data_IF_748460288466
#
_entry.id   IF_748460288466
#
_cell.length_a   1.000
_cell.length_b   1.000
_cell.length_c   1.000
_cell.angle_alpha   90.00
_cell.angle_beta   90.00
_cell.angle_gamma   90.00
#
_symmetry.space_group_name_H-M   'P 1'
#
loop_
_entity.id
_entity.type
_entity.pdbx_description
1 polymer ?
#
# COMPACT_ATOMS: atom_id res chain seq x y z
N UNK A 1 -35.71 66.84 -14.22
CA UNK A 1 -35.62 65.69 -14.50
C UNK A 1 -34.13 65.05 -15.26
N UNK A 2 -33.91 64.56 -15.09
CA UNK A 2 -32.57 63.24 -16.09
C UNK A 2 -31.12 63.72 -15.68
N UNK A 3 -30.79 62.95 -14.72
CA UNK A 3 -29.81 62.73 -14.26
C UNK A 3 -28.53 62.11 -15.22
N UNK A 4 -27.30 61.77 -15.46
CA UNK A 4 -26.52 61.71 -16.69
C UNK A 4 -24.80 61.67 -15.65
N UNK A 5 -24.58 60.53 -14.76
CA UNK A 5 -23.56 60.11 -13.91
C UNK A 5 -23.06 59.00 -14.25
N UNK A 6 -22.05 58.48 -14.63
CA UNK A 6 -21.12 57.58 -14.94
C UNK A 6 -19.52 57.76 -14.63
N UNK A 7 -19.26 58.14 -13.45
CA UNK A 7 -18.00 57.22 -12.73
C UNK A 7 -17.49 56.51 -13.08
N UNK A 8 -16.27 56.93 -12.83
CA UNK A 8 -14.90 55.78 -12.62
C UNK A 8 -15.21 54.50 -13.09
N UNK A 9 -14.03 54.23 -14.08
CA UNK A 9 -13.85 52.68 -14.37
C UNK A 9 -13.09 51.94 -13.50
N UNK A 10 -13.84 51.58 -12.24
CA UNK A 10 -13.63 50.94 -11.25
C UNK A 10 -12.31 49.55 -11.70
N UNK A 11 -11.13 49.43 -11.86
CA UNK A 11 -9.98 49.01 -11.74
C UNK A 11 -10.40 47.88 -10.94
N UNK A 12 -10.35 46.49 -11.10
CA UNK A 12 -10.24 45.35 -10.57
C UNK A 12 -10.71 44.96 -9.56
N UNK A 13 -11.45 43.87 -9.11
CA UNK A 13 -11.36 42.65 -7.74
C UNK A 13 -13.15 42.28 -8.03
N UNK A 14 -13.14 41.54 -8.36
CA UNK A 14 -13.98 40.26 -8.07
C UNK A 14 -13.96 39.05 -8.75
N UNK A 15 -12.89 38.19 -8.78
CA UNK A 15 -13.23 36.65 -9.40
C UNK A 15 -12.26 35.34 -8.90
N UNK A 16 -12.03 35.96 -7.42
CA UNK A 16 -11.24 35.38 -6.34
C UNK A 16 -12.18 34.48 -5.39
N UNK A 17 -13.04 34.02 -5.87
CA UNK A 17 -13.69 32.68 -5.20
C UNK A 17 -13.79 31.64 -6.30
N UNK A 18 -12.86 30.67 -6.66
CA UNK A 18 -12.90 29.53 -6.87
C UNK A 18 -11.66 28.71 -6.34
N UNK A 19 -10.84 28.84 -5.30
CA UNK A 19 -10.15 28.08 -4.54
C UNK A 19 -10.66 27.68 -3.23
N UNK A 20 -11.45 27.33 -2.96
CA UNK A 20 -11.95 26.47 -2.16
C UNK A 20 -13.20 25.16 -2.38
N UNK A 21 -11.52 24.49 -3.64
CA UNK A 21 -11.43 22.93 -3.47
C UNK A 21 -10.98 22.29 -2.77
N UNK A 22 -11.11 22.44 -1.37
CA UNK A 22 -10.37 21.54 -0.51
C UNK A 22 -10.32 20.40 -1.49
N UNK A 23 -8.99 19.91 -2.07
CA UNK A 23 -8.65 18.68 -2.57
C UNK A 23 -8.46 17.76 -1.35
N UNK A 24 -9.25 16.79 -0.77
CA UNK A 24 -9.16 16.46 -0.01
C UNK A 24 -8.04 15.29 -0.51
N UNK A 25 -6.69 15.76 0.60
CA UNK A 25 -6.02 14.68 0.23
C UNK A 25 -6.13 13.34 0.30
N UNK A 26 -6.49 12.57 -0.96
CA UNK A 26 -6.57 11.51 -0.89
C UNK A 26 -5.31 11.12 -0.73
N UNK A 27 -4.79 10.00 -0.07
CA UNK A 27 -3.96 9.46 0.00
C UNK A 27 -3.70 8.46 -1.11
N UNK A 28 -3.14 8.93 -1.95
CA UNK A 28 -3.02 7.88 -2.98
C UNK A 28 -2.44 6.90 -3.38
N UNK A 29 -3.45 6.21 -3.86
CA UNK A 29 -3.31 4.66 -4.36
C UNK A 29 -1.72 4.12 -4.93
N UNK A 30 -1.50 3.39 -4.50
CA UNK A 30 -0.44 2.79 -6.24
C UNK A 30 -0.54 2.29 -6.61
N UNK A 31 0.39 1.72 -7.50
CA UNK A 31 -0.13 1.10 -8.46
C UNK A 31 -0.93 -0.57 -8.37
N UNK A 32 -0.64 -0.94 -7.01
CA UNK A 32 -1.87 -2.24 -6.67
C UNK A 32 -2.79 -1.84 -5.92
N UNK A 33 -2.74 -0.58 -5.50
CA UNK A 33 -4.05 -0.25 -5.42
C UNK A 33 -4.26 -0.33 -3.61
N UNK A 34 -2.88 0.12 -3.40
CA UNK A 34 -2.26 -0.03 -1.68
C UNK A 34 -2.29 1.54 -1.32
N UNK A 35 -2.77 2.02 -0.27
CA UNK A 35 -3.02 2.78 0.52
C UNK A 35 -1.81 3.22 1.49
N UNK A 36 -1.12 4.09 1.68
CA UNK A 36 -0.11 4.62 2.57
C UNK A 36 -0.13 4.01 3.45
N UNK A 37 -1.21 4.01 4.52
CA UNK A 37 -1.92 3.71 5.77
C UNK A 37 -2.31 2.14 5.99
N UNK A 38 -3.00 1.74 5.04
CA UNK A 38 -3.00 0.21 4.76
C UNK A 38 -1.78 -0.69 5.34
N UNK A 39 -1.85 -1.78 5.89
CA UNK A 39 -0.68 -2.66 6.54
C UNK A 39 -1.34 -3.90 5.88
N UNK A 40 -0.32 -4.75 5.87
CA UNK A 40 -0.27 -6.08 5.65
C UNK A 40 -0.44 -6.86 6.96
N UNK A 41 -1.01 -7.71 7.03
CA UNK A 41 -1.36 -8.48 8.69
C UNK A 41 -1.26 -9.73 8.69
N UNK A 42 -1.09 -10.94 9.19
CA UNK A 42 -1.08 -11.89 9.56
C UNK A 42 -1.37 -12.43 11.20
N UNK A 43 -1.97 -13.70 11.14
CA UNK A 43 -2.03 -14.24 12.81
C UNK A 43 -1.03 -15.31 13.02
N UNK A 44 0.34 -15.70 11.69
CA UNK A 44 0.95 -16.07 12.00
C UNK A 44 2.37 -15.51 11.58
N UNK A 45 3.29 -15.70 12.63
CA UNK A 45 5.25 -15.46 12.10
C UNK A 45 5.27 -15.69 11.04
N UNK A 46 6.53 -15.06 10.38
CA UNK A 46 7.01 -16.00 9.39
C UNK A 46 8.65 -16.46 9.42
N UNK A 47 8.43 -18.20 9.70
CA UNK A 47 10.03 -18.15 10.18
C UNK A 47 10.25 -19.38 8.82
N UNK A 48 10.05 -20.31 8.65
CA UNK A 48 10.28 -21.41 7.90
C UNK A 48 9.27 -21.99 6.90
N UNK A 49 8.17 -21.55 7.00
CA UNK A 49 7.13 -21.79 6.06
C UNK A 49 7.51 -21.32 4.66
N UNK A 50 7.00 -22.40 3.51
CA UNK A 50 7.44 -22.08 2.37
C UNK A 50 6.61 -20.58 1.97
N UNK A 51 5.22 -20.17 2.30
CA UNK A 51 4.47 -19.35 1.89
C UNK A 51 3.58 -18.84 3.67
N UNK A 52 3.69 -18.00 3.56
CA UNK A 52 2.19 -17.43 4.85
C UNK A 52 1.11 -16.47 3.95
N UNK A 53 -0.09 -16.47 4.48
CA UNK A 53 -1.39 -15.41 4.12
C UNK A 53 -1.05 -14.16 4.76
N UNK A 54 -1.30 -13.14 3.87
CA UNK A 54 -1.44 -11.89 4.83
C UNK A 54 -2.36 -11.20 4.44
N UNK A 55 -2.98 -10.13 5.01
CA UNK A 55 -4.35 -9.98 4.58
C UNK A 55 -4.20 -8.11 4.47
N UNK A 56 -4.95 -7.48 3.65
CA UNK A 56 -4.98 -5.69 3.93
C UNK A 56 -5.63 -5.17 4.97
N UNK A 57 -5.12 -4.57 6.18
CA UNK A 57 -5.77 -4.27 7.23
C UNK A 57 -5.48 -2.51 7.18
N UNK A 58 -6.50 -2.11 7.85
CA UNK A 58 -6.43 -0.56 8.87
C UNK A 58 -5.96 -0.74 10.23
N UNK A 59 -4.89 0.23 10.73
CA UNK A 59 -4.38 0.06 12.19
C UNK A 59 -5.80 0.93 12.90
N UNK A 60 -6.22 0.59 13.94
CA UNK A 60 -6.75 1.02 14.96
C UNK A 60 -6.21 1.44 16.18
N UNK A 61 -5.73 0.25 16.66
CA UNK A 61 -5.13 0.71 17.88
C UNK A 61 -3.24 0.67 17.73
N UNK A 62 -2.52 1.71 17.85
CA UNK A 62 -0.77 1.06 17.51
C UNK A 62 -0.53 0.27 18.28
N UNK A 63 0.52 -0.43 17.91
CA UNK A 63 1.39 -1.50 18.54
C UNK A 63 2.30 -0.15 19.66
N UNK A 64 2.37 -0.79 20.65
CA UNK A 64 3.13 -0.70 22.01
C UNK A 64 3.90 -1.54 22.75
N UNK A 65 5.21 -1.54 23.11
CA UNK A 65 5.70 -2.50 23.97
C UNK A 65 4.97 -3.14 24.98
N UNK A 66 4.58 -1.45 25.49
CA UNK A 66 4.21 -1.24 27.28
C UNK A 66 2.53 -1.00 27.29
N UNK A 67 1.75 -1.00 25.97
CA UNK A 67 0.44 -0.69 26.35
C UNK A 67 -0.05 -1.63 26.09
N UNK A 68 0.45 -2.14 24.78
CA UNK A 68 -0.36 -3.82 24.09
C UNK A 68 0.79 -4.73 24.09
N UNK A 69 1.30 -5.07 24.55
CA UNK A 69 2.67 -5.93 24.05
C UNK A 69 2.95 -6.20 23.09
N UNK A 70 3.40 -5.12 22.51
CA UNK A 70 3.86 -4.61 21.20
C UNK A 70 3.28 -5.41 19.64
N UNK A 71 1.72 -5.60 20.33
CA UNK A 71 0.58 -5.76 19.80
C UNK A 71 -0.50 -4.53 18.73
N UNK A 72 -0.63 -4.79 17.83
CA UNK A 72 -1.09 -3.38 16.85
C UNK A 72 -3.13 -4.38 16.87
N UNK A 73 -4.43 -3.58 17.05
CA UNK A 73 -5.57 -3.70 16.99
C UNK A 73 -5.42 -3.38 15.44
N UNK A 74 -5.95 -4.37 14.34
CA UNK A 74 -6.51 -3.84 12.80
C UNK A 74 -7.74 -4.61 12.24
N UNK A 75 -8.21 -3.83 11.69
CA UNK A 75 -9.33 -3.84 10.97
C UNK A 75 -9.30 -4.46 9.25
N UNK A 76 -8.84 -5.91 8.90
CA UNK A 76 -8.81 -6.59 7.59
C UNK A 76 -10.41 -5.62 6.81
N UNK A 77 -9.36 -5.33 5.90
CA UNK A 77 -10.43 -4.79 4.88
C UNK A 77 -11.69 -5.76 4.01
N UNK A 78 -11.12 -7.12 3.57
CA UNK A 78 -11.81 -7.57 2.93
C UNK A 78 -13.04 -8.23 3.75
N UNK A 79 -13.21 -8.08 4.81
CA UNK A 79 -14.10 -8.88 5.90
C UNK A 79 -14.64 -8.43 6.80
N UNK A 80 -13.82 -7.16 6.94
CA UNK A 80 -14.36 -6.09 8.21
C UNK A 80 -13.94 -6.50 10.13
N UNK A 81 -13.17 -8.03 9.71
CA UNK A 81 -13.15 -8.61 11.12
C UNK A 81 -11.97 -7.58 11.96
N UNK A 82 -11.88 -8.01 12.88
CA UNK A 82 -10.53 -6.90 14.09
C UNK A 82 -9.79 -8.44 14.24
N UNK A 83 -8.45 -7.76 14.59
CA UNK A 83 -7.59 -8.92 15.15
C UNK A 83 -6.47 -8.01 15.68
N UNK A 84 -6.13 -8.73 17.13
CA UNK A 84 -4.67 -8.28 17.58
C UNK A 84 -3.59 -9.19 17.08
N UNK A 85 -2.56 -8.58 16.49
CA UNK A 85 -1.41 -9.39 16.04
C UNK A 85 -0.04 -8.42 15.80
N UNK A 86 1.08 -8.70 16.67
CA UNK A 86 2.75 -8.35 16.08
C UNK A 86 3.25 -8.28 14.78
N UNK A 87 2.56 -9.26 13.70
CA UNK A 87 2.82 -9.62 12.50
C UNK A 87 2.25 -8.58 11.53
N UNK A 88 2.85 -7.39 11.19
CA UNK A 88 2.02 -6.00 10.08
C UNK A 88 3.13 -5.57 10.04
N UNK A 89 3.14 -5.41 8.68
CA UNK A 89 3.78 -4.75 7.64
C UNK A 89 3.13 -3.96 6.63
N UNK A 90 4.39 -2.68 6.89
CA UNK A 90 4.20 -1.46 5.28
C UNK A 90 4.94 -1.98 4.19
N UNK A 91 4.58 -1.45 3.62
CA UNK A 91 5.15 -1.79 2.12
C UNK A 91 5.06 -1.26 1.53
N UNK A 92 5.78 -0.97 0.11
CA UNK A 92 5.90 -0.31 -1.43
C UNK A 92 6.31 -1.02 -2.29
N UNK A 93 6.10 -0.93 -3.40
CA UNK A 93 6.05 -1.42 -4.67
C UNK A 93 8.07 -1.47 -4.97
N UNK A 94 8.18 -2.84 -5.16
CA UNK A 94 10.04 -2.98 -5.32
C UNK A 94 10.44 -2.65 -6.34
N UNK A 95 11.61 -1.93 -6.51
CA UNK A 95 12.99 -1.52 -7.11
C UNK A 95 13.51 -2.92 -7.93
N UNK A 96 14.21 -2.64 -8.49
CA UNK A 96 15.50 -3.77 -9.04
C UNK A 96 16.19 -4.11 -7.65
N UNK A 97 16.84 -2.85 -7.23
CA UNK A 97 17.82 -3.14 -5.97
C UNK A 97 17.13 -3.76 -5.10
N UNK A 98 15.77 -3.99 -4.91
CA UNK A 98 15.37 -4.88 -3.86
C UNK A 98 15.34 -6.34 -3.68
N UNK A 99 15.45 -6.74 -5.62
CA UNK A 99 15.06 -8.08 -5.60
C UNK A 99 16.21 -8.58 -5.24
N UNK A 100 16.56 -8.96 -4.54
CA UNK A 100 17.80 -10.11 -3.94
C UNK A 100 16.96 -11.21 -3.24
N UNK A 101 18.26 -12.40 -3.26
CA UNK A 101 17.98 -13.37 -2.87
C UNK A 101 17.80 -13.51 -0.97
N UNK A 102 16.94 -14.07 -0.29
CA UNK A 102 16.41 -13.85 0.81
C UNK A 102 15.50 -13.14 1.54
N UNK A 103 15.31 -11.60 0.64
CA UNK A 103 14.47 -10.96 0.89
C UNK A 103 12.81 -11.42 0.88
N UNK A 104 12.48 -10.95 1.98
CA UNK A 104 10.90 -11.10 2.02
C UNK A 104 9.68 -10.48 1.49
N UNK A 105 9.39 -10.75 0.81
CA UNK A 105 8.46 -10.12 -0.34
C UNK A 105 6.70 -10.05 -0.47
N UNK A 106 5.87 -9.09 -0.61
CA UNK A 106 4.34 -9.84 -0.41
C UNK A 106 4.26 -9.54 -2.07
N UNK A 107 2.58 -10.09 -2.31
CA UNK A 107 2.63 -10.06 -3.17
C UNK A 107 1.09 -10.72 -3.86
N UNK A 108 0.20 -10.10 -4.52
CA UNK A 108 -0.97 -11.03 -5.16
C UNK A 108 -0.97 -12.15 -5.75
N UNK A 109 -2.07 -13.09 -5.33
CA UNK A 109 -1.90 -14.48 -5.35
C UNK A 109 -3.42 -14.47 -6.74
N UNK A 110 -2.74 -14.59 -7.47
CA UNK A 110 -2.99 -14.41 -8.83
C UNK A 110 -2.25 -14.98 -10.17
N UNK A 111 -2.13 -16.67 -9.93
CA UNK A 111 -1.13 -17.10 -10.82
C UNK A 111 -1.54 -17.16 -12.52
N UNK A 112 -0.56 -16.45 -13.41
CA UNK A 112 -0.95 -16.87 -15.12
C UNK A 112 0.00 -17.65 -15.67
N UNK A 113 0.11 -17.92 -16.47
CA UNK A 113 0.61 -18.86 -17.10
C UNK A 113 2.59 -18.59 -16.87
N UNK A 114 2.57 -17.06 -17.44
CA UNK A 114 3.69 -16.52 -16.75
C UNK A 114 4.35 -16.32 -15.44
N UNK A 115 3.94 -16.41 -14.43
CA UNK A 115 3.70 -16.16 -13.50
C UNK A 115 2.72 -16.37 -12.62
N UNK A 116 3.30 -15.44 -11.27
CA UNK A 116 1.76 -14.51 -10.20
C UNK A 116 2.05 -13.20 -11.01
N UNK A 117 0.75 -12.22 -11.35
CA UNK A 117 0.85 -11.43 -11.42
C UNK A 117 0.00 -10.15 -10.35
N UNK A 118 0.40 -8.84 -10.88
CA UNK A 118 0.16 -7.90 -10.18
C UNK A 118 -2.00 -7.79 -9.84
N UNK A 119 -2.37 -7.15 -9.43
CA UNK A 119 -3.86 -6.96 -9.16
C UNK A 119 -4.71 -6.03 -10.41
N UNK A 120 -4.84 -6.36 -11.30
CA UNK A 120 -5.77 -5.27 -12.61
C UNK A 120 -6.29 -4.45 -12.17
N UNK A 121 -7.18 -4.84 -11.14
CA UNK A 121 -8.09 -3.41 -10.07
C UNK A 121 -8.24 -2.84 -8.83
N UNK A 122 -8.37 -2.10 -8.25
CA UNK A 122 -8.88 -1.73 -7.19
C UNK A 122 -9.39 -3.21 -6.21
N UNK A 123 -10.34 -4.06 -7.00
CA UNK A 123 -11.32 -4.56 -6.21
C UNK A 123 -11.16 -5.91 -6.80
N UNK A 124 -9.93 -6.43 -7.11
CA UNK A 124 -9.15 -7.96 -6.81
C UNK A 124 -7.75 -7.51 -5.81
N UNK A 125 -7.33 -6.30 -5.84
CA UNK A 125 -6.36 -5.94 -4.88
C UNK A 125 -6.93 -5.94 -3.37
N UNK A 126 -8.32 -5.18 -3.39
CA UNK A 126 -8.93 -5.38 -2.03
C UNK A 126 -9.51 -6.69 -1.78
N UNK A 127 -9.91 -7.18 -2.42
CA UNK A 127 -10.86 -8.29 -2.04
C UNK A 127 -9.95 -9.81 -2.17
N UNK A 128 -8.95 -10.00 -3.54
CA UNK A 128 -8.00 -11.04 -3.42
C UNK A 128 -6.81 -11.31 -2.20
N UNK A 129 -6.44 -12.54 -2.35
CA UNK A 129 -5.64 -13.14 -1.55
C UNK A 129 -3.96 -12.70 -1.93
N UNK A 130 -3.17 -12.33 -0.47
CA UNK A 130 -2.10 -11.81 -0.72
C UNK A 130 -1.66 -12.84 -0.27
N UNK A 131 0.45 -12.86 -0.42
CA UNK A 131 0.96 -13.95 0.58
C UNK A 131 2.16 -13.14 0.27
N UNK A 132 2.83 -13.62 1.62
CA UNK A 132 4.08 -13.43 1.91
C UNK A 132 5.71 -14.81 1.69
N UNK A 133 6.47 -14.80 0.96
CA UNK A 133 7.51 -15.51 0.60
C UNK A 133 8.45 -15.30 0.57
N UNK A 134 9.80 -15.86 0.50
CA UNK A 134 11.38 -15.30 0.25
C UNK A 134 11.65 -15.63 -0.94
N UNK A 135 12.16 -14.67 -1.60
CA UNK A 135 13.14 -14.61 -3.21
C UNK A 135 14.33 -16.15 -3.27
N UNK A 136 14.31 -16.58 -3.51
CA UNK A 136 15.53 -17.79 -3.91
C UNK A 136 15.86 -17.98 -4.74
N UNK A 137 15.32 -17.13 -6.18
CA UNK A 137 16.25 -17.09 -7.43
C UNK A 137 15.81 -15.66 -7.91
N UNK A 138 17.18 -15.18 -8.42
CA UNK A 138 16.56 -14.25 -9.90
C UNK A 138 17.74 -14.22 -11.00
N UNK A 139 17.68 -15.83 -11.21
CA UNK A 139 18.20 -16.03 -12.62
C UNK A 139 17.57 -15.49 -13.90
N UNK A 140 16.25 -15.60 -13.88
CA UNK A 140 15.08 -15.10 -14.35
C UNK A 140 14.71 -13.43 -14.13
N UNK A 141 15.17 -12.80 -14.16
CA UNK A 141 14.99 -11.50 -13.52
C UNK A 141 15.22 -10.37 -14.96
N UNK A 142 15.87 -10.80 -15.63
CA UNK A 142 16.05 -10.30 -16.96
C UNK A 142 14.75 -10.57 -18.18
N UNK A 143 14.16 -11.29 -17.38
CA UNK A 143 12.43 -11.43 -18.33
C UNK A 143 11.80 -11.27 -17.32
N UNK A 144 12.01 -10.04 -16.19
CA UNK A 144 10.78 -9.54 -15.45
C UNK A 144 10.20 -10.60 -14.27
N UNK A 145 10.79 -11.88 -14.22
CA UNK A 145 10.30 -13.08 -13.04
C UNK A 145 11.79 -13.05 -12.13
N UNK A 146 11.15 -13.11 -10.94
CA UNK A 146 11.72 -14.14 -9.54
C UNK A 146 11.30 -15.37 -9.73
N UNK A 147 11.91 -16.01 -8.56
CA UNK A 147 11.42 -17.45 -7.63
C UNK A 147 11.18 -17.11 -6.82
N UNK A 148 10.29 -17.37 -6.33
CA UNK A 148 10.23 -17.45 -4.61
C UNK A 148 10.13 -18.65 -3.70
N UNK A 149 10.53 -18.88 -2.56
CA UNK A 149 10.48 -20.16 -1.97
C UNK A 149 8.91 -20.83 -2.37
N UNK A 150 8.70 -22.23 -2.52
CA UNK A 150 7.95 -22.76 -3.26
C UNK A 150 7.84 -23.37 -4.23
N UNK A 151 8.87 -22.59 -5.32
CA UNK A 151 9.31 -22.52 -6.54
C UNK A 151 8.43 -21.99 -7.49
N UNK A 152 7.93 -20.86 -6.84
CA UNK A 152 6.18 -19.92 -7.40
C UNK A 152 7.20 -19.00 -7.92
N UNK A 153 6.84 -18.31 -9.71
CA UNK A 153 7.39 -17.66 -10.35
C UNK A 153 6.23 -16.45 -10.00
N UNK A 154 7.10 -14.95 -9.86
CA UNK A 154 6.55 -14.15 -9.39
C UNK A 154 6.80 -12.88 -10.36
N UNK A 155 6.03 -12.39 -11.44
CA UNK A 155 6.48 -11.29 -12.14
C UNK A 155 6.68 -10.36 -11.19
N UNK A 156 7.89 -9.15 -11.53
CA UNK A 156 8.32 -8.14 -11.09
C UNK A 156 7.38 -7.30 -10.96
N UNK A 157 6.69 -6.84 -11.51
CA UNK A 157 5.54 -5.67 -10.97
C UNK A 157 4.56 -5.98 -9.94
N UNK A 158 4.78 -7.35 -9.45
CA UNK A 158 3.54 -7.36 -8.58
C UNK A 158 4.41 -7.60 -6.89
N UNK A 159 5.69 -7.40 -6.79
CA UNK A 159 6.56 -7.63 -5.70
C UNK A 159 6.17 -6.23 -4.90
N UNK A 160 5.91 -6.33 -3.84
CA UNK A 160 6.09 -5.68 -3.06
C UNK A 160 6.77 -5.67 -1.13
N UNK A 161 8.27 -4.90 -1.40
CA UNK A 161 8.96 -5.30 0.01
C UNK A 161 8.53 -4.45 1.20
N UNK A 162 9.07 -5.13 2.37
CA UNK A 162 8.66 -4.54 3.74
C UNK A 162 9.49 -3.50 4.19
N UNK A 163 9.24 -2.43 4.85
CA UNK A 163 9.77 -1.11 5.20
C UNK A 163 9.48 -0.99 6.65
N UNK A 164 10.62 -0.37 7.04
CA UNK A 164 9.98 0.28 8.99
C UNK A 164 9.31 0.96 9.15
N UNK A 165 8.58 0.48 10.18
CA UNK A 165 7.45 1.87 10.63
C UNK A 165 7.72 3.62 10.32
N UNK A 166 9.21 3.28 10.73
CA UNK A 166 9.15 4.87 10.60
C UNK A 166 9.63 5.52 9.47
N UNK A 167 9.75 4.83 8.46
CA UNK A 167 10.29 5.48 7.05
C UNK A 167 8.82 5.69 6.28
N UNK A 168 7.85 5.63 6.66
CA UNK A 168 6.60 6.23 6.05
C UNK A 168 6.39 6.96 6.45
N UNK A 169 6.68 8.51 5.81
CA UNK A 169 6.21 9.66 7.16
C UNK A 169 5.08 10.05 6.15
N UNK A 170 3.92 10.14 6.41
CA UNK A 170 2.33 10.78 5.88
C UNK A 170 2.95 12.19 5.88
N UNK A 171 3.19 12.36 4.23
CA UNK A 171 3.58 13.92 3.58
C UNK A 171 2.50 14.79 4.52
N UNK A 172 2.62 15.39 5.86
CA UNK A 172 1.62 16.58 6.03
C UNK A 172 2.06 16.17 7.99
N UNK A 173 2.43 15.62 8.41
CA UNK A 173 2.45 15.82 9.91
C UNK A 173 3.49 16.55 10.52
N UNK A 174 2.54 18.03 10.69
CA UNK A 174 2.89 19.16 11.52
C UNK A 174 1.47 19.85 11.31
#
# INVERSE_FOLDING_TARGET
>A
MKKRTDIFKAVSIFALYLSLFSTGVFAEEDEHYIQPDDYFVSREEYNDQTYINVYIAKEMTPASPTKTKGEGEFLQVTDGKKYWTKNFYMTRLATDKDLKLGVKVIMFDMGTEDGYRAPESKEEARTGSWFMAKITDTSDLFKGIVTVSGGYKIQKNNIRVIVPKATVTPKGGK
#
